data_IF_907129913475
#
_entry.id   IF_907129913475
#
_cell.length_a   1.000
_cell.length_b   1.000
_cell.length_c   1.000
_cell.angle_alpha   90.00
_cell.angle_beta   90.00
_cell.angle_gamma   90.00
#
_symmetry.space_group_name_H-M   'P 1'
#
loop_
_entity.id
_entity.type
_entity.pdbx_description
1 polymer ?
#
# COMPACT_ATOMS: atom_id res chain seq x y z
N UNK A 1 -0.60 26.64 3.66
CA UNK A 1 0.40 25.09 3.36
C UNK A 1 0.26 23.92 4.17
N UNK A 2 0.14 23.47 5.20
CA UNK A 2 0.30 22.44 5.93
C UNK A 2 -1.60 21.46 5.83
N UNK A 3 -1.98 22.54 5.49
CA UNK A 3 -2.88 21.83 5.28
C UNK A 3 -3.58 21.03 4.23
N UNK A 4 -2.74 21.18 2.91
CA UNK A 4 -2.73 20.79 1.86
C UNK A 4 -1.57 19.45 1.63
N UNK A 5 -0.82 19.42 2.32
CA UNK A 5 0.39 18.93 2.78
C UNK A 5 -0.60 17.07 3.25
N UNK A 6 -1.59 17.82 4.22
CA UNK A 6 -2.37 16.80 5.37
C UNK A 6 -2.98 16.36 4.34
N UNK A 7 -3.97 16.71 3.41
CA UNK A 7 -5.11 16.11 2.20
C UNK A 7 -4.79 15.31 1.38
N UNK A 8 -3.32 15.91 0.88
CA UNK A 8 -2.59 15.11 -0.53
C UNK A 8 -1.66 13.73 0.66
N UNK A 9 -1.05 13.85 2.17
CA UNK A 9 -0.95 12.63 1.94
C UNK A 9 -2.14 11.52 2.57
N UNK A 10 -3.16 12.26 3.50
CA UNK A 10 -4.44 11.15 3.65
C UNK A 10 -4.95 10.32 2.48
N UNK A 11 -4.88 11.26 1.15
CA UNK A 11 -5.43 11.00 0.27
C UNK A 11 -4.36 9.47 -0.65
N UNK A 12 -3.08 9.98 -0.67
CA UNK A 12 -2.08 8.91 -0.69
C UNK A 12 -2.29 7.75 -0.18
N UNK A 13 -2.39 7.93 1.37
CA UNK A 13 -2.77 6.96 2.11
C UNK A 13 -3.62 5.94 1.98
N UNK A 14 -5.17 6.63 1.67
CA UNK A 14 -6.22 5.83 1.67
C UNK A 14 -5.90 5.09 -0.17
N UNK A 15 -5.50 5.62 -0.83
CA UNK A 15 -5.47 5.12 -2.09
C UNK A 15 -4.60 3.63 -2.20
N UNK A 16 -3.17 3.90 -1.04
CA UNK A 16 -2.33 2.88 -1.02
C UNK A 16 -2.99 1.83 -0.73
N UNK A 17 -3.93 1.75 0.42
CA UNK A 17 -4.72 0.73 1.42
C UNK A 17 -5.33 0.35 0.26
N UNK A 18 -6.64 0.88 -0.05
CA UNK A 18 -7.58 0.19 -1.05
C UNK A 18 -6.96 -0.12 -2.52
N UNK A 19 -6.02 0.15 -3.11
CA UNK A 19 -4.96 -0.34 -4.15
C UNK A 19 -4.87 -2.12 -3.86
N UNK A 20 -4.47 -1.60 -2.65
CA UNK A 20 -3.39 -3.07 -2.24
C UNK A 20 -4.30 -4.22 -1.57
N UNK A 21 -5.80 -3.75 -1.07
CA UNK A 21 -6.97 -4.44 -0.46
C UNK A 21 -7.21 -5.05 -1.48
N UNK A 22 -7.72 -4.58 -2.71
CA UNK A 22 -8.41 -5.34 -4.22
C UNK A 22 -7.52 -5.54 -4.86
N UNK A 23 -6.22 -5.27 -5.21
CA UNK A 23 -5.20 -6.51 -6.04
C UNK A 23 -4.66 -7.50 -4.71
N UNK A 24 -4.60 -7.86 -3.78
CA UNK A 24 -4.02 -8.69 -2.74
C UNK A 24 -3.76 -9.96 -3.54
N UNK A 25 -4.67 -10.51 -3.98
CA UNK A 25 -4.95 -11.48 -4.74
C UNK A 25 -3.99 -11.72 -6.34
N UNK A 26 -3.15 -10.76 -6.22
CA UNK A 26 -1.94 -10.38 -7.22
C UNK A 26 -0.68 -10.31 -6.89
N UNK A 27 -0.65 -10.70 -5.48
CA UNK A 27 0.28 -11.04 -4.57
C UNK A 27 0.68 -12.13 -4.20
N UNK A 28 1.62 -12.50 -3.83
CA UNK A 28 2.39 -13.79 -3.40
C UNK A 28 1.86 -14.27 -1.64
N UNK A 29 1.26 -13.49 -0.91
CA UNK A 29 0.62 -13.42 0.39
C UNK A 29 0.28 -13.97 0.43
N UNK A 30 -0.25 -15.08 1.24
CA UNK A 30 -1.40 -15.99 1.86
C UNK A 30 -2.24 -15.64 2.85
N UNK A 31 -1.77 -14.48 3.80
CA UNK A 31 -1.89 -13.80 4.92
C UNK A 31 -1.68 -12.72 4.68
N UNK A 32 -2.64 -11.88 6.40
CA UNK A 32 -2.05 -10.61 6.58
C UNK A 32 -2.59 -9.34 5.35
N UNK A 33 -3.78 -9.45 4.63
CA UNK A 33 -4.05 -8.63 4.28
C UNK A 33 -4.29 -7.25 4.93
N UNK A 34 -4.86 -7.36 5.53
CA UNK A 34 -5.39 -5.63 6.68
C UNK A 34 -3.69 -5.38 6.93
N UNK A 35 -3.03 -5.66 7.93
CA UNK A 35 -1.87 -4.90 8.39
C UNK A 35 -1.19 -4.68 7.52
N UNK A 36 -0.54 -5.70 6.19
CA UNK A 36 0.16 -5.70 4.79
C UNK A 36 -0.61 -3.90 4.62
N UNK A 37 -1.81 -3.92 4.19
CA UNK A 37 -2.41 -2.78 3.52
C UNK A 37 -2.57 -1.65 4.38
N UNK A 38 -2.54 -1.65 5.60
CA UNK A 38 -2.57 -0.85 6.78
C UNK A 38 -1.23 -0.08 6.75
N UNK A 39 -0.33 -0.89 6.85
CA UNK A 39 0.75 -0.38 6.87
C UNK A 39 2.06 -0.15 5.72
N UNK A 40 1.44 -0.07 4.57
CA UNK A 40 2.04 -0.40 3.60
C UNK A 40 2.86 0.81 3.57
N UNK A 41 3.06 2.16 3.98
CA UNK A 41 4.02 3.13 3.79
C UNK A 41 5.39 2.92 4.57
N UNK A 42 5.41 1.77 5.67
CA UNK A 42 6.17 1.87 6.22
C UNK A 42 6.70 0.19 5.55
N UNK A 43 6.35 -0.76 5.25
CA UNK A 43 6.35 -2.03 4.37
C UNK A 43 6.97 -1.43 3.00
N UNK A 44 7.03 -0.73 2.27
CA UNK A 44 7.57 0.00 0.90
C UNK A 44 9.01 0.48 1.64
N UNK A 45 8.88 0.80 3.03
CA UNK A 45 10.76 1.25 2.78
C UNK A 45 11.27 0.29 3.22
N UNK A 46 10.92 -0.36 4.41
CA UNK A 46 11.52 -1.61 5.11
C UNK A 46 11.56 -2.86 4.27
N UNK A 47 10.39 -3.23 3.40
CA UNK A 47 10.55 -4.87 2.72
C UNK A 47 10.62 -4.72 1.35
N UNK A 48 11.74 -5.66 0.97
CA UNK A 48 11.70 -5.88 -0.29
C UNK A 48 10.53 -6.31 -1.31
N UNK A 49 10.38 -7.47 -0.69
CA UNK A 49 9.24 -8.64 -1.26
C UNK A 49 8.22 -7.63 -0.96
N UNK A 50 7.65 -6.75 -0.12
CA UNK A 50 6.40 -6.14 -0.26
C UNK A 50 6.43 -5.19 -1.44
N UNK A 51 7.63 -4.36 -1.34
CA UNK A 51 8.19 -3.35 -2.46
C UNK A 51 7.78 -3.75 -4.35
N UNK A 52 8.19 -5.38 -4.09
CA UNK A 52 7.92 -6.21 -5.42
C UNK A 52 6.04 -6.23 -5.65
N UNK A 53 5.44 -6.89 -4.49
CA UNK A 53 4.31 -7.35 -4.69
C UNK A 53 3.33 -5.69 -4.91
N UNK A 54 3.71 -4.79 -4.14
CA UNK A 54 3.10 -3.41 -4.14
C UNK A 54 2.94 -3.19 -6.13
N UNK A 55 4.27 -3.11 -6.45
CA UNK A 55 4.15 -2.71 -7.42
C UNK A 55 3.69 -3.67 -8.65
N UNK A 56 3.31 -4.87 -8.22
CA UNK A 56 2.43 -5.77 -8.85
C UNK A 56 0.95 -5.28 -8.86
N UNK A 57 0.83 -5.16 -8.03
CA UNK A 57 -0.79 -4.74 -7.56
C UNK A 57 -0.84 -3.09 -8.51
N UNK A 58 -0.23 -2.61 -8.45
CA UNK A 58 -0.33 -0.95 -9.31
C UNK A 58 -0.17 -1.16 -10.73
N UNK A 59 0.22 -2.54 -10.74
CA UNK A 59 0.49 -1.84 -12.28
C UNK A 59 -0.55 -3.27 -12.99
N UNK A 60 -1.33 -3.65 -12.26
CA UNK A 60 -2.03 -4.20 -12.59
C UNK A 60 -3.66 -3.90 -12.91
#
# INVERSE_FOLDING_TARGET
MIKLLIVVAAVVYVYGVYKFLTGFDRTNFTSGRLPLALLWPVFLIANKSYRQNFSRVLKG
#
